data_IF_253104088277
#
_entry.id   IF_253104088277
#
_cell.length_a   1.000
_cell.length_b   1.000
_cell.length_c   1.000
_cell.angle_alpha   90.00
_cell.angle_beta   90.00
_cell.angle_gamma   90.00
#
_symmetry.space_group_name_H-M   'P 1'
#
loop_
_entity.id
_entity.type
_entity.pdbx_description
1 polymer ?
#
# COMPACT_ATOMS: atom_id res chain seq x y z
N UNK A 1 17.01 -29.81 -17.03
CA UNK A 1 17.95 -29.36 -16.45
C UNK A 1 18.18 -28.31 -15.41
N UNK A 2 18.50 -27.84 -14.83
CA UNK A 2 18.25 -26.51 -13.99
C UNK A 2 19.92 -27.04 -13.63
N UNK A 3 20.79 -26.00 -13.56
CA UNK A 3 22.18 -25.54 -13.22
C UNK A 3 21.30 -25.06 -11.51
N UNK A 4 21.55 -25.57 -10.68
CA UNK A 4 21.69 -24.31 -9.57
C UNK A 4 23.15 -24.07 -9.74
N UNK A 5 23.12 -22.64 -9.58
CA UNK A 5 24.12 -22.46 -9.07
C UNK A 5 24.63 -21.97 -8.16
N UNK A 6 25.00 -23.11 -7.43
CA UNK A 6 25.62 -23.06 -6.08
C UNK A 6 26.73 -22.34 -6.37
N UNK A 7 26.99 -21.03 -6.27
CA UNK A 7 28.21 -20.23 -5.99
C UNK A 7 28.49 -20.90 -4.83
N UNK A 8 29.58 -21.63 -5.04
CA UNK A 8 30.66 -22.18 -4.03
C UNK A 8 31.02 -21.14 -2.96
N UNK A 9 30.00 -20.92 -1.63
CA UNK A 9 30.29 -19.13 -1.39
C UNK A 9 31.76 -19.47 -0.73
N UNK A 10 33.07 -18.83 -0.62
CA UNK A 10 34.45 -19.10 -0.44
C UNK A 10 34.68 -19.40 1.14
N UNK A 11 33.75 -18.52 1.86
CA UNK A 11 33.33 -18.14 2.94
C UNK A 11 32.89 -19.93 3.64
N UNK A 12 31.65 -20.06 3.12
CA UNK A 12 30.78 -21.73 3.62
C UNK A 12 32.09 -22.46 3.76
N UNK A 13 33.37 -22.57 3.03
CA UNK A 13 34.47 -23.22 3.44
C UNK A 13 34.70 -23.28 4.55
N UNK A 14 34.96 -22.07 5.87
CA UNK A 14 35.27 -22.41 6.65
C UNK A 14 34.53 -22.95 8.21
N UNK A 15 35.27 -23.65 8.84
CA UNK A 15 34.22 -24.27 9.92
C UNK A 15 33.78 -23.49 11.08
N UNK A 16 32.18 -24.00 11.02
CA UNK A 16 30.94 -23.55 11.75
C UNK A 16 31.59 -23.07 13.39
N UNK A 17 32.64 -23.18 13.70
CA UNK A 17 33.15 -22.39 15.04
C UNK A 17 33.09 -21.01 14.86
N UNK A 18 34.37 -21.34 13.43
CA UNK A 18 34.87 -19.98 12.85
C UNK A 18 33.86 -18.71 12.55
N UNK A 19 32.64 -19.38 11.69
CA UNK A 19 31.60 -18.81 11.18
C UNK A 19 30.66 -18.05 12.60
N UNK A 20 30.83 -18.92 13.38
CA UNK A 20 30.01 -18.45 14.88
C UNK A 20 30.41 -17.59 15.25
N UNK A 21 31.83 -17.74 15.38
CA UNK A 21 32.90 -16.73 16.02
C UNK A 21 32.70 -15.35 15.58
N UNK A 22 32.58 -15.16 14.47
CA UNK A 22 32.85 -13.62 12.76
C UNK A 22 31.18 -13.60 13.58
N UNK A 23 30.11 -14.46 13.56
CA UNK A 23 28.17 -13.80 13.75
C UNK A 23 28.45 -13.22 14.72
N UNK A 24 29.01 -13.81 15.88
CA UNK A 24 29.20 -12.83 17.24
C UNK A 24 29.98 -11.94 17.61
N UNK A 25 30.69 -11.51 16.63
CA UNK A 25 31.28 -9.70 16.48
C UNK A 25 30.91 -9.01 15.37
N UNK A 26 29.85 -9.15 14.83
CA UNK A 26 29.08 -8.29 13.75
C UNK A 26 27.83 -7.62 14.98
N UNK A 27 27.67 -6.58 14.11
CA UNK A 27 26.40 -6.21 15.18
C UNK A 27 24.89 -6.78 14.24
N UNK A 28 23.85 -6.67 14.43
CA UNK A 28 22.87 -7.36 14.65
C UNK A 28 22.52 -7.57 13.27
N UNK A 29 22.52 -5.87 12.19
CA UNK A 29 21.95 -6.19 10.87
C UNK A 29 23.08 -6.91 9.78
N UNK A 30 24.32 -6.66 10.42
CA UNK A 30 24.63 -7.59 9.39
C UNK A 30 24.96 -8.79 9.69
N UNK A 31 24.85 -9.51 11.27
CA UNK A 31 24.51 -10.75 11.50
C UNK A 31 23.25 -11.41 10.55
N UNK A 32 22.20 -10.67 10.73
CA UNK A 32 21.23 -10.85 9.82
C UNK A 32 21.38 -11.09 8.32
N UNK A 33 22.02 -10.18 8.01
CA UNK A 33 21.90 -9.62 6.60
C UNK A 33 22.87 -11.40 5.85
N UNK A 34 24.13 -11.39 6.61
CA UNK A 34 24.98 -13.11 6.48
C UNK A 34 24.33 -14.04 6.22
N UNK A 35 22.70 -14.20 6.81
CA UNK A 35 21.78 -15.31 6.66
C UNK A 35 21.48 -15.11 4.67
N UNK A 36 21.74 -14.50 3.63
CA UNK A 36 21.23 -13.89 2.96
C UNK A 36 22.78 -14.45 1.98
N UNK A 37 23.51 -14.57 2.73
CA UNK A 37 24.89 -14.86 2.20
C UNK A 37 25.27 -16.83 1.40
N UNK A 38 24.94 -17.65 2.55
CA UNK A 38 24.23 -18.57 1.58
C UNK A 38 23.71 -19.97 3.12
N UNK A 39 23.47 -21.01 2.54
CA UNK A 39 22.11 -22.05 3.30
C UNK A 39 23.22 -22.18 4.84
N UNK A 40 24.55 -22.21 4.65
CA UNK A 40 25.32 -22.35 6.04
C UNK A 40 25.64 -21.31 7.49
N UNK A 41 25.20 -20.16 6.29
CA UNK A 41 24.77 -18.36 7.46
C UNK A 41 23.20 -18.29 7.91
N UNK A 42 22.76 -18.79 6.85
CA UNK A 42 21.09 -18.86 7.19
C UNK A 42 21.09 -19.94 8.17
N UNK A 43 21.44 -21.13 8.57
CA UNK A 43 21.36 -21.80 9.71
C UNK A 43 21.99 -21.61 10.98
N UNK A 44 23.12 -20.40 10.72
CA UNK A 44 23.79 -20.02 11.88
C UNK A 44 22.81 -18.82 12.44
N UNK A 45 22.25 -17.98 11.73
CA UNK A 45 21.33 -16.90 12.30
C UNK A 45 20.38 -17.84 12.55
N UNK A 46 19.72 -18.50 12.33
CA UNK A 46 18.11 -19.38 12.85
C UNK A 46 17.92 -18.71 14.24
N UNK A 47 19.18 -18.50 15.26
CA UNK A 47 18.89 -18.10 16.36
C UNK A 47 17.90 -16.80 16.75
N UNK A 48 18.97 -15.88 15.75
CA UNK A 48 18.53 -14.08 15.67
C UNK A 48 16.81 -14.03 15.44
N UNK A 49 16.42 -13.10 16.34
CA UNK A 49 15.06 -13.15 16.29
C UNK A 49 14.94 -11.60 15.75
N UNK A 50 15.51 -10.83 14.85
CA UNK A 50 14.72 -9.92 14.38
C UNK A 50 13.48 -9.00 14.99
N UNK A 51 13.87 -8.00 15.51
CA UNK A 51 12.34 -7.21 16.08
C UNK A 51 12.29 -6.33 14.89
N UNK A 52 12.17 -7.05 13.39
CA UNK A 52 11.53 -6.21 12.35
C UNK A 52 9.92 -5.75 12.71
N UNK A 53 9.43 -4.35 12.00
CA UNK A 53 8.38 -4.00 12.05
C UNK A 53 7.88 -3.85 11.10
N UNK A 54 8.63 -3.02 9.85
CA UNK A 54 8.86 -2.26 8.68
C UNK A 54 9.73 -3.29 7.63
N UNK A 55 9.23 -2.95 6.60
CA UNK A 55 9.75 -3.68 5.50
C UNK A 55 9.71 -2.66 4.20
N UNK A 56 10.96 -2.24 3.55
CA UNK A 56 10.90 -1.20 2.65
C UNK A 56 11.73 -1.98 1.27
N UNK A 57 11.31 -1.92 0.15
CA UNK A 57 11.84 -2.84 -0.99
C UNK A 57 11.47 -1.42 -1.85
N UNK A 58 13.07 -1.02 -2.53
CA UNK A 58 13.32 0.07 -3.06
C UNK A 58 13.69 -0.58 -5.11
N UNK A 59 13.06 -0.32 -6.00
CA UNK A 59 13.40 -0.96 -7.47
C UNK A 59 14.19 0.57 -7.73
N UNK A 60 15.33 0.37 -7.80
CA UNK A 60 15.93 1.59 -8.61
C UNK A 60 17.20 1.14 -9.54
N UNK A 61 17.25 2.57 -10.42
CA UNK A 61 18.56 1.88 -11.73
C UNK A 61 19.81 1.31 -11.57
N UNK A 62 20.41 0.93 -9.78
CA UNK A 62 21.44 0.47 -9.74
C UNK A 62 21.19 -1.13 -10.08
N UNK A 63 22.07 -1.58 -10.59
CA UNK A 63 22.32 -3.26 -11.05
C UNK A 63 22.80 -3.58 -9.62
N UNK A 64 22.79 -3.63 -8.27
CA UNK A 64 23.24 -3.78 -7.50
C UNK A 64 21.89 -3.89 -6.56
N UNK A 65 22.00 -5.05 -5.88
CA UNK A 65 21.23 -5.72 -4.57
C UNK A 65 21.57 -4.64 -3.45
N UNK A 66 21.38 -4.66 -2.28
CA UNK A 66 21.51 -3.95 -1.43
C UNK A 66 20.57 -4.52 -0.09
N UNK A 67 21.28 -5.13 1.16
CA UNK A 67 19.87 -4.76 2.37
C UNK A 67 20.84 -4.34 3.48
N UNK A 68 19.63 -3.24 3.64
CA UNK A 68 20.58 -2.60 4.87
C UNK A 68 19.50 -2.36 6.25
N UNK A 69 19.50 -2.54 7.08
CA UNK A 69 19.25 -3.18 8.23
C UNK A 69 19.29 -2.19 9.23
N UNK A 70 18.15 -1.78 9.75
CA UNK A 70 18.06 -0.53 10.89
C UNK A 70 17.34 -1.11 12.16
N UNK A 71 17.55 -0.54 13.53
CA UNK A 71 16.70 -1.79 14.26
C UNK A 71 15.48 -2.32 14.22
N UNK A 72 14.30 -1.43 13.98
CA UNK A 72 13.10 -1.96 13.51
C UNK A 72 12.12 -2.25 12.05
N UNK A 73 13.59 -1.82 11.04
CA UNK A 73 13.28 -1.84 9.55
C UNK A 73 14.21 -2.39 8.84
N UNK A 74 13.90 -2.74 7.89
CA UNK A 74 15.20 -3.56 6.83
C UNK A 74 14.52 -2.70 5.50
N UNK A 75 15.32 -2.65 4.81
CA UNK A 75 14.99 -1.77 3.81
C UNK A 75 16.49 -2.69 2.62
N UNK A 76 15.90 -3.26 1.83
CA UNK A 76 16.19 -4.27 0.49
C UNK A 76 16.10 -3.14 -1.08
N UNK A 77 17.51 -2.58 -1.07
CA UNK A 77 17.38 -1.91 -2.42
C UNK A 77 17.15 -2.93 -3.87
N UNK A 78 16.52 -2.77 -5.03
CA UNK A 78 16.79 -4.13 -6.45
C UNK A 78 16.88 -3.07 -7.28
N UNK A 79 17.38 -3.54 -8.22
CA UNK A 79 17.24 -2.87 -9.50
C UNK A 79 15.84 -3.43 -10.32
N UNK A 80 15.25 -3.36 -10.86
CA UNK A 80 14.00 -3.63 -11.85
C UNK A 80 14.08 -4.13 -13.55
N UNK A 81 15.66 -4.61 -13.51
CA UNK A 81 15.94 -4.81 -14.76
C UNK A 81 16.13 -5.95 -15.19
N UNK A 82 15.35 -6.55 -16.48
CA UNK A 82 15.16 -8.30 -16.90
C UNK A 82 16.25 -9.21 -16.36
N UNK A 83 17.06 -8.12 -16.80
CA UNK A 83 18.82 -9.37 -16.60
C UNK A 83 18.46 -9.83 -14.89
N UNK A 84 18.34 -8.94 -14.19
CA UNK A 84 18.47 -9.40 -12.80
C UNK A 84 17.32 -10.41 -12.06
N UNK A 85 15.98 -10.09 -12.77
CA UNK A 85 15.09 -10.29 -12.31
C UNK A 85 14.63 -11.73 -11.66
N UNK A 86 15.41 -13.23 -11.95
CA UNK A 86 15.76 -14.38 -11.55
C UNK A 86 16.43 -13.85 -9.92
N UNK A 87 17.03 -13.06 -9.81
CA UNK A 87 18.23 -13.39 -9.10
C UNK A 87 17.38 -12.36 -7.72
N UNK A 88 16.66 -11.26 -7.99
CA UNK A 88 15.90 -10.22 -7.22
C UNK A 88 14.64 -11.60 -6.48
N UNK A 89 13.74 -11.99 -7.81
CA UNK A 89 13.06 -13.18 -7.30
C UNK A 89 13.11 -13.82 -5.93
N UNK A 90 14.67 -14.28 -5.70
CA UNK A 90 15.15 -15.26 -4.94
C UNK A 90 15.33 -14.45 -3.69
N UNK A 91 16.29 -13.44 -3.99
CA UNK A 91 16.67 -12.47 -2.36
C UNK A 91 15.22 -12.17 -2.19
N UNK A 92 14.24 -11.93 -2.42
CA UNK A 92 12.96 -11.42 -1.77
C UNK A 92 12.27 -12.72 -1.16
N UNK A 93 12.52 -13.41 -1.89
CA UNK A 93 12.26 -14.97 -0.81
C UNK A 93 12.54 -15.04 -0.30
N UNK A 94 13.86 -15.87 -0.07
CA UNK A 94 15.21 -15.12 0.98
C UNK A 94 15.25 -14.64 1.92
N UNK A 95 14.39 -13.27 1.86
CA UNK A 95 14.06 -12.06 2.92
C UNK A 95 12.39 -12.30 3.77
N UNK A 96 11.76 -12.81 3.29
CA UNK A 96 10.44 -13.49 3.22
C UNK A 96 10.50 -14.68 4.16
N UNK A 97 11.94 -15.36 4.39
CA UNK A 97 11.83 -17.00 4.68
C UNK A 97 12.88 -16.36 5.61
N UNK A 98 13.15 -15.24 6.38
CA UNK A 98 13.95 -15.05 7.76
C UNK A 98 13.14 -14.67 8.65
N UNK A 99 13.53 -15.44 10.26
CA UNK A 99 12.75 -15.30 11.43
C UNK A 99 12.66 -13.74 12.05
N UNK A 100 11.59 -13.81 11.97
CA UNK A 100 10.42 -12.13 12.65
C UNK A 100 9.96 -11.82 11.87
N UNK A 101 9.77 -12.31 10.67
CA UNK A 101 8.59 -11.50 9.30
C UNK A 101 7.77 -11.84 9.32
N UNK A 102 7.41 -12.68 10.18
CA UNK A 102 5.90 -12.48 10.56
C UNK A 102 5.14 -11.58 11.75
N UNK A 103 6.34 -10.77 11.65
CA UNK A 103 6.11 -9.46 12.67
C UNK A 103 5.78 -8.18 11.66
N UNK A 104 6.34 -8.13 10.71
CA UNK A 104 6.07 -6.99 10.07
C UNK A 104 4.46 -6.27 10.41
N UNK A 105 4.80 -5.35 10.03
CA UNK A 105 3.12 -4.43 10.48
C UNK A 105 3.19 -3.76 9.14
N UNK A 106 4.65 -3.24 8.80
CA UNK A 106 4.39 -1.93 7.55
C UNK A 106 5.13 -2.35 6.69
N UNK A 107 4.74 -2.37 5.09
CA UNK A 107 5.60 -3.04 3.80
C UNK A 107 5.16 -1.77 3.00
N UNK A 108 6.79 -1.42 2.27
CA UNK A 108 6.54 -0.32 1.13
C UNK A 108 7.37 -0.72 0.47
N UNK A 109 6.91 -0.96 -0.73
CA UNK A 109 7.20 -1.04 -2.51
C UNK A 109 7.15 0.25 -3.04
N UNK A 110 8.67 0.67 -3.61
CA UNK A 110 8.56 1.94 -3.73
C UNK A 110 9.56 1.70 -5.60
N UNK A 111 9.22 2.10 -6.18
CA UNK A 111 10.09 2.27 -7.74
C UNK A 111 10.59 3.90 -8.20
N UNK A 112 11.95 4.29 -8.13
CA UNK A 112 12.66 5.00 -8.26
C UNK A 112 13.43 4.88 -9.45
N UNK A 113 12.69 4.13 -10.52
CA UNK A 113 13.20 3.83 -12.33
C UNK A 113 12.66 4.89 -12.82
N UNK A 114 13.18 5.68 -13.65
CA UNK A 114 12.52 6.35 -14.99
C UNK A 114 11.50 5.56 -15.79
N UNK A 115 10.46 6.61 -15.39
CA UNK A 115 9.36 5.72 -17.05
C UNK A 115 9.55 5.88 -18.38
N UNK A 116 9.32 4.90 -19.43
CA UNK A 116 8.54 3.49 -19.25
C UNK A 116 9.39 2.59 -18.84
N UNK A 117 9.44 1.94 -17.64
CA UNK A 117 10.07 0.75 -17.38
C UNK A 117 9.96 -0.16 -17.47
N UNK A 118 10.28 -1.71 -17.15
CA UNK A 118 10.24 -2.91 -17.64
C UNK A 118 9.19 -3.83 -16.72
N UNK A 119 8.52 -2.48 -15.52
CA UNK A 119 7.31 -2.39 -14.47
C UNK A 119 8.02 -4.05 -13.78
N UNK A 120 7.31 -4.09 -12.72
CA UNK A 120 7.39 -5.21 -11.34
C UNK A 120 6.69 -6.32 -12.45
N UNK A 121 7.86 -7.30 -12.00
CA UNK A 121 7.04 -9.15 -12.30
C UNK A 121 5.69 -9.33 -11.57
N UNK A 122 5.03 -10.04 -12.22
CA UNK A 122 4.04 -10.83 -11.38
C UNK A 122 4.30 -11.86 -10.27
N UNK A 123 5.30 -12.26 -10.59
CA UNK A 123 5.86 -13.53 -9.64
C UNK A 123 6.07 -12.90 -8.40
N UNK A 124 6.67 -11.28 -8.59
CA UNK A 124 7.16 -10.53 -7.12
C UNK A 124 6.00 -10.81 -6.38
N UNK A 125 5.22 -9.82 -7.15
CA UNK A 125 4.01 -9.13 -5.97
C UNK A 125 3.39 -10.45 -5.69
N UNK A 126 3.34 -11.75 -6.36
CA UNK A 126 2.61 -12.80 -6.03
C UNK A 126 3.28 -13.45 -4.26
N UNK A 127 4.95 -13.50 -4.49
CA UNK A 127 5.42 -13.60 -3.66
C UNK A 127 5.32 -13.03 -2.35
N UNK A 128 5.43 -11.79 -2.47
CA UNK A 128 4.65 -10.68 -1.68
C UNK A 128 4.00 -11.02 -0.67
N UNK A 129 2.91 -10.79 -1.46
CA UNK A 129 1.44 -11.35 -1.38
C UNK A 129 1.21 -12.23 -0.27
N UNK A 130 1.65 -13.42 -1.02
CA UNK A 130 1.52 -14.99 -0.26
C UNK A 130 2.42 -15.05 1.33
N UNK A 131 3.22 -14.41 0.92
CA UNK A 131 4.68 -14.67 2.06
C UNK A 131 4.00 -13.24 2.89
N UNK A 132 3.93 -12.54 2.97
CA UNK A 132 3.66 -11.18 3.64
C UNK A 132 2.19 -12.05 5.02
N UNK A 133 2.59 -11.43 6.27
CA UNK A 133 1.78 -11.74 7.26
C UNK A 133 0.82 -10.77 7.02
N UNK A 134 -0.63 -11.42 7.42
CA UNK A 134 -2.09 -11.41 7.73
C UNK A 134 -2.14 -9.98 8.36
N UNK A 135 -1.32 -9.81 9.25
CA UNK A 135 -1.59 -9.00 10.33
C UNK A 135 -0.65 -7.73 9.52
N UNK A 136 -0.87 -7.31 8.75
CA UNK A 136 0.15 -6.40 8.27
C UNK A 136 -0.55 -5.13 8.17
N UNK A 137 -0.66 -3.68 9.06
CA UNK A 137 -1.47 -2.62 9.14
C UNK A 137 -1.34 -1.54 8.01
N UNK A 138 0.01 -1.61 7.56
CA UNK A 138 0.26 -0.54 6.70
C UNK A 138 0.95 -1.02 5.38
N UNK A 139 0.69 -0.61 4.04
CA UNK A 139 0.64 -0.77 2.36
C UNK A 139 1.17 0.25 2.05
N UNK A 140 2.43 0.28 1.88
CA UNK A 140 2.61 1.97 0.85
C UNK A 140 3.31 0.93 -0.60
N UNK A 141 2.31 1.19 -1.95
CA UNK A 141 3.13 1.12 -2.98
C UNK A 141 2.90 2.66 -4.19
N UNK A 142 4.48 3.29 -3.91
CA UNK A 142 4.71 3.98 -4.79
C UNK A 142 5.46 3.76 -5.88
N UNK A 143 5.06 4.51 -7.31
CA UNK A 143 5.76 4.81 -8.33
C UNK A 143 5.96 3.33 -9.49
N UNK A 144 5.21 2.60 -8.51
CA UNK A 144 4.76 1.04 -9.31
C UNK A 144 4.42 0.93 -10.51
N UNK A 145 4.85 0.42 -11.77
CA UNK A 145 4.04 -0.31 -12.70
C UNK A 145 4.15 -1.62 -12.69
N UNK A 146 2.75 -1.33 -12.03
CA UNK A 146 1.84 -2.94 -12.10
C UNK A 146 1.06 -3.36 -13.02
N UNK A 147 1.26 -2.93 -14.20
CA UNK A 147 0.42 -3.19 -15.82
C UNK A 147 0.87 -4.54 -16.37
N UNK A 148 1.99 -5.68 -15.67
CA UNK A 148 1.99 -6.75 -16.02
C UNK A 148 1.37 -7.72 -14.27
N UNK A 149 0.99 -7.56 -13.46
CA UNK A 149 0.54 -8.06 -12.65
C UNK A 149 -1.01 -8.77 -13.08
N UNK A 150 -1.06 -9.73 -12.86
CA UNK A 150 -2.42 -10.58 -12.40
C UNK A 150 -2.96 -10.28 -12.10
N UNK A 151 -4.62 -10.19 -12.86
CA UNK A 151 -5.86 -9.40 -11.36
C UNK A 151 -5.80 -10.49 -10.47
N UNK A 152 -5.72 -11.33 -10.67
CA UNK A 152 -5.61 -12.46 -9.83
C UNK A 152 -5.06 -12.27 -8.59
N UNK A 153 -3.49 -12.20 -8.91
CA UNK A 153 -2.42 -11.70 -7.92
C UNK A 153 -2.97 -10.19 -7.11
N UNK A 154 -3.26 -9.56 -8.00
CA UNK A 154 -4.37 -8.08 -7.40
C UNK A 154 -5.12 -8.36 -6.22
N UNK A 155 -5.91 -9.09 -6.71
CA UNK A 155 -6.67 -9.58 -5.55
C UNK A 155 -6.50 -10.67 -4.54
N UNK A 156 -5.72 -11.02 -4.23
CA UNK A 156 -4.53 -11.43 -3.08
C UNK A 156 -5.06 -10.25 -1.76
N UNK A 157 -4.85 -9.10 -2.40
CA UNK A 157 -4.63 -7.96 -1.58
C UNK A 157 -5.94 -8.15 -0.26
N UNK A 158 -6.99 -8.80 -1.25
CA UNK A 158 -8.13 -9.03 -0.16
C UNK A 158 -7.77 -10.00 1.26
N UNK A 159 -6.61 -10.53 1.26
CA UNK A 159 -5.96 -11.71 2.28
C UNK A 159 -5.71 -10.97 3.37
N UNK A 160 -5.42 -10.07 3.47
CA UNK A 160 -5.39 -9.12 4.72
C UNK A 160 -6.30 -8.80 5.69
N UNK A 161 -6.12 -9.13 6.50
CA UNK A 161 -6.70 -9.02 8.45
C UNK A 161 -6.45 -7.89 9.09
N UNK A 162 -5.60 -6.92 8.98
CA UNK A 162 -5.30 -5.90 9.96
C UNK A 162 -4.97 -4.65 9.15
N UNK A 163 -5.25 -4.42 7.96
CA UNK A 163 -4.82 -2.94 7.20
C UNK A 163 -5.61 -1.84 7.69
N UNK A 164 -5.16 -0.78 8.36
CA UNK A 164 -5.69 0.34 8.40
C UNK A 164 -5.40 1.33 7.67
N UNK A 165 -3.73 1.45 7.09
CA UNK A 165 -3.37 2.11 6.32
C UNK A 165 -2.99 1.29 4.86
N UNK A 166 -3.66 2.14 3.52
CA UNK A 166 -4.09 1.28 2.22
C UNK A 166 -3.09 2.60 1.83
N UNK A 167 -2.18 2.39 0.78
CA UNK A 167 -1.54 3.60 -0.08
C UNK A 167 -1.09 3.28 -1.72
N UNK A 168 -1.40 3.49 -2.47
CA UNK A 168 -1.39 3.57 -3.77
C UNK A 168 -0.71 4.48 -4.68
N UNK A 169 0.02 4.84 -4.62
CA UNK A 169 0.84 6.42 -4.85
C UNK A 169 0.97 6.51 -6.82
N UNK A 170 0.80 6.98 -7.59
CA UNK A 170 1.14 7.09 -8.90
C UNK A 170 1.43 5.94 -9.24
N UNK A 171 0.75 4.96 -8.95
CA UNK A 171 0.98 3.56 -9.35
C UNK A 171 0.45 3.08 -11.07
N UNK A 172 1.05 2.26 -11.85
CA UNK A 172 -0.01 2.03 -13.25
C UNK A 172 -0.67 0.66 -12.91
N UNK A 173 -1.50 0.61 -13.40
CA UNK A 173 -2.00 -0.83 -13.07
C UNK A 173 -2.83 -1.70 -14.02
N UNK A 174 -3.03 -3.09 -13.70
CA UNK A 174 -3.24 -3.83 -15.34
C UNK A 174 -4.66 -3.55 -15.96
N UNK A 175 -4.06 -3.39 -17.55
CA UNK A 175 -4.98 -2.83 -18.19
C UNK A 175 -6.49 -3.61 -18.45
N UNK A 176 -6.16 -4.82 -17.68
CA UNK A 176 -7.73 -6.01 -17.77
C UNK A 176 -8.45 -5.53 -15.99
N UNK A 177 -7.55 -4.93 -15.65
CA UNK A 177 -8.29 -4.26 -14.10
C UNK A 177 -8.89 -3.36 -13.96
N UNK A 178 -10.27 -3.27 -14.61
CA UNK A 178 -11.37 -2.52 -14.43
C UNK A 178 -12.05 -2.04 -13.16
N UNK A 179 -12.52 -0.81 -13.29
CA UNK A 179 -13.36 -0.47 -11.57
C UNK A 179 -13.74 -1.58 -10.68
N UNK A 180 -15.07 -2.60 -11.17
CA UNK A 180 -15.30 -3.53 -10.56
C UNK A 180 -14.57 -4.63 -9.88
N UNK A 181 -13.11 -5.04 -10.84
CA UNK A 181 -12.17 -5.90 -10.13
C UNK A 181 -11.37 -5.39 -9.26
N UNK A 182 -11.16 -4.09 -9.16
CA UNK A 182 -10.66 -3.24 -8.17
C UNK A 182 -11.26 -2.75 -7.00
N UNK A 183 -12.72 -2.90 -6.79
CA UNK A 183 -13.64 -2.67 -5.82
C UNK A 183 -13.74 -3.85 -5.55
N UNK A 184 -13.87 -5.10 -5.82
CA UNK A 184 -13.94 -6.67 -5.50
C UNK A 184 -12.54 -7.09 -4.90
N UNK A 185 -11.61 -5.85 -5.31
CA UNK A 185 -9.84 -6.72 -4.69
C UNK A 185 -9.92 -6.07 -3.47
N UNK A 186 -10.55 -4.83 -2.70
CA UNK A 186 -10.46 -4.31 -1.95
C UNK A 186 -11.05 -4.15 -0.92
N UNK A 187 -12.82 -4.27 -1.14
CA UNK A 187 -13.86 -4.18 -0.57
C UNK A 187 -13.46 -5.34 0.66
N UNK A 188 -12.95 -6.06 0.49
CA UNK A 188 -13.09 -6.45 1.65
C UNK A 188 -11.99 -6.20 2.69
N UNK A 189 -11.42 -5.06 3.03
CA UNK A 189 -10.51 -4.73 3.78
C UNK A 189 -10.68 -3.57 4.46
N UNK A 190 -11.58 -2.81 3.42
CA UNK A 190 -12.39 -1.41 3.64
C UNK A 190 -13.00 -1.13 5.31
N UNK A 191 -13.94 -2.13 5.33
CA UNK A 191 -14.21 -2.02 6.96
C UNK A 191 -12.63 -1.54 7.86
N UNK A 192 -11.70 -1.98 7.21
CA UNK A 192 -10.65 -1.97 8.52
C UNK A 192 -9.63 -0.48 7.99
N UNK A 193 -9.86 -0.08 7.11
CA UNK A 193 -8.57 1.40 6.69
C UNK A 193 -9.39 1.86 6.99
N UNK A 194 -8.31 2.75 7.58
CA UNK A 194 -8.35 4.56 8.26
C UNK A 194 -7.86 5.33 7.49
N UNK A 195 -6.79 4.83 6.73
CA UNK A 195 -5.99 5.81 5.98
C UNK A 195 -6.05 4.74 4.31
N UNK A 196 -7.07 5.73 3.38
CA UNK A 196 -6.83 5.63 2.00
C UNK A 196 -6.36 6.36 1.45
N UNK A 197 -5.13 6.33 0.25
CA UNK A 197 -4.14 6.92 -0.65
C UNK A 197 -4.60 6.47 -2.14
N UNK A 198 -5.19 7.04 -3.18
CA UNK A 198 -5.41 6.48 -4.48
C UNK A 198 -4.59 7.41 -5.34
N UNK A 199 -3.46 8.14 -5.53
CA UNK A 199 -3.43 9.51 -6.48
C UNK A 199 -3.34 8.68 -8.00
N UNK A 200 -3.36 9.64 -8.96
CA UNK A 200 -2.70 9.79 -10.15
C UNK A 200 -3.93 8.41 -11.00
N UNK A 201 -4.43 8.38 -10.58
CA UNK A 201 -5.40 6.89 -11.02
C UNK A 201 -6.09 6.83 -12.20
N UNK A 202 -6.54 7.11 -13.30
CA UNK A 202 -7.91 7.31 -13.91
C UNK A 202 -9.02 6.38 -13.87
N UNK A 203 -8.63 5.11 -13.98
CA UNK A 203 -10.00 4.29 -13.73
C UNK A 203 -10.78 4.16 -12.17
N UNK A 204 -9.72 5.15 -11.48
CA UNK A 204 -10.83 5.36 -10.48
C UNK A 204 -11.94 6.20 -10.53
N UNK A 205 -12.87 6.40 -10.01
CA UNK A 205 -14.00 6.59 -10.61
C UNK A 205 -15.61 7.08 -9.40
N UNK A 206 -16.39 7.30 -9.38
CA UNK A 206 -17.38 8.00 -8.54
C UNK A 206 -17.99 6.35 -7.91
N UNK A 207 -18.12 5.18 -8.57
CA UNK A 207 -18.51 3.62 -8.10
C UNK A 207 -17.27 3.29 -7.06
N UNK A 208 -16.25 3.88 -7.20
CA UNK A 208 -15.15 3.55 -6.51
C UNK A 208 -15.69 4.54 -4.83
N UNK A 209 -15.72 5.63 -4.85
CA UNK A 209 -16.56 6.86 -3.96
C UNK A 209 -17.90 6.22 -3.25
N UNK A 210 -19.07 5.03 -3.79
CA UNK A 210 -19.42 5.03 -3.42
C UNK A 210 -19.42 3.31 -2.76
N UNK A 211 -17.97 2.61 -3.30
CA UNK A 211 -17.84 1.54 -2.59
C UNK A 211 -17.13 1.97 -0.91
N UNK A 212 -16.48 3.14 -0.88
CA UNK A 212 -16.09 3.44 0.13
C UNK A 212 -16.83 4.22 1.07
N UNK A 213 -17.54 4.81 0.83
CA UNK A 213 -19.40 5.52 1.75
C UNK A 213 -19.57 4.28 2.00
N UNK A 214 -19.62 2.87 1.04
CA UNK A 214 -20.49 1.86 1.72
C UNK A 214 -20.06 1.03 2.71
N UNK A 215 -18.79 1.16 2.53
CA UNK A 215 -17.89 -0.46 3.09
C UNK A 215 -16.65 0.17 4.09
N UNK A 216 -16.26 1.59 3.67
CA UNK A 216 -15.35 2.15 4.72
C UNK A 216 -15.62 2.86 5.80
N UNK A 217 -16.23 2.22 6.69
CA UNK A 217 -17.18 2.69 8.02
C UNK A 217 -16.07 3.28 8.88
N UNK A 218 -14.90 2.96 8.88
CA UNK A 218 -13.24 3.37 10.20
C UNK A 218 -12.61 4.30 8.79
N UNK A 219 -12.55 4.82 7.42
CA UNK A 219 -12.05 5.74 6.95
C UNK A 219 -12.03 7.09 7.84
N UNK A 220 -10.87 7.64 8.22
CA UNK A 220 -10.97 8.94 8.49
C UNK A 220 -10.01 9.94 7.44
N UNK A 221 -9.33 9.43 6.26
CA UNK A 221 -8.17 10.46 5.76
C UNK A 221 -8.50 9.51 4.24
N UNK A 222 -8.60 10.32 3.26
CA UNK A 222 -9.08 9.86 1.71
C UNK A 222 -8.34 10.39 0.87
N UNK A 223 -7.53 10.41 0.12
CA UNK A 223 -6.69 11.11 -0.63
C UNK A 223 -6.95 10.53 -1.92
N UNK A 224 -7.68 10.73 -3.30
CA UNK A 224 -8.27 10.68 -4.39
C UNK A 224 -7.49 11.93 -5.49
N UNK A 225 -6.20 12.54 -5.02
CA UNK A 225 -5.37 13.47 -5.72
C UNK A 225 -5.18 12.81 -7.08
N UNK A 226 -5.69 13.91 -8.27
CA UNK A 226 -5.34 13.19 -10.02
C UNK A 226 -6.14 12.52 -10.26
N UNK A 227 -7.11 11.72 -9.85
CA UNK A 227 -8.06 10.71 -9.93
C UNK A 227 -9.28 11.56 -11.02
N UNK A 228 -8.78 11.72 -12.16
CA UNK A 228 -9.88 12.65 -12.90
C UNK A 228 -11.73 12.17 -13.27
N UNK A 229 -11.41 11.15 -12.57
CA UNK A 229 -12.80 10.49 -12.81
C UNK A 229 -13.64 10.51 -11.36
N UNK A 230 -13.06 11.22 -10.43
CA UNK A 230 -13.72 11.42 -9.25
C UNK A 230 -14.84 13.04 -9.19
N UNK A 231 -15.82 12.95 -9.22
CA UNK A 231 -16.67 13.83 -8.74
C UNK A 231 -17.18 14.06 -7.89
N UNK A 232 -18.12 15.01 -7.71
CA UNK A 232 -19.02 15.49 -6.24
C UNK A 232 -20.19 14.54 -6.02
N UNK A 233 -20.31 13.36 -6.88
CA UNK A 233 -20.91 12.07 -6.86
C UNK A 233 -20.21 11.21 -5.27
N UNK A 234 -18.78 10.96 -6.08
CA UNK A 234 -18.15 10.45 -4.89
C UNK A 234 -18.57 11.07 -2.97
N UNK A 235 -18.47 12.14 -2.94
CA UNK A 235 -18.96 13.13 -1.54
C UNK A 235 -20.47 12.76 -1.25
N UNK A 236 -21.20 13.06 -2.14
CA UNK A 236 -22.66 13.28 -2.37
C UNK A 236 -23.22 11.61 -1.24
N UNK A 237 -22.27 10.65 -2.16
CA UNK A 237 -22.08 9.52 -1.72
C UNK A 237 -22.18 8.76 -0.63
N UNK A 238 -21.07 9.39 0.24
CA UNK A 238 -21.09 9.71 2.01
C UNK A 238 -21.90 10.62 2.75
N UNK A 239 -22.68 11.61 2.01
CA UNK A 239 -23.71 12.13 2.63
C UNK A 239 -24.88 10.97 2.56
N UNK A 240 -24.97 10.20 1.82
CA UNK A 240 -26.66 9.42 1.37
C UNK A 240 -26.49 7.78 1.56
N UNK A 241 -25.40 7.54 1.55
CA UNK A 241 -25.30 6.33 1.90
C UNK A 241 -25.53 5.47 3.54
N UNK A 242 -26.87 4.94 3.95
CA UNK A 242 -26.75 4.56 4.97
C UNK A 242 -26.01 4.00 5.57
N UNK A 243 -25.02 3.37 5.17
CA UNK A 243 -23.62 2.91 6.33
C UNK A 243 -23.55 4.04 7.03
N UNK A 244 -23.50 5.44 6.67
CA UNK A 244 -22.87 6.70 7.38
C UNK A 244 -22.96 7.05 9.10
N UNK A 245 -24.33 6.31 9.40
CA UNK A 245 -24.62 6.49 10.56
C UNK A 245 -23.73 5.52 11.64
N UNK A 246 -22.88 4.99 10.48
CA UNK A 246 -22.21 3.69 11.69
C UNK A 246 -20.58 4.49 12.03
N UNK A 247 -20.25 5.57 11.54
CA UNK A 247 -19.14 6.69 11.46
C UNK A 247 -18.60 7.23 12.80
N UNK A 248 -18.06 6.68 13.24
CA UNK A 248 -17.40 7.74 14.66
C UNK A 248 -16.83 8.62 14.49
N UNK A 249 -16.22 8.80 13.52
CA UNK A 249 -15.19 9.95 12.97
C UNK A 249 -15.71 11.10 11.77
N UNK A 250 -15.36 11.89 12.34
CA UNK A 250 -15.07 12.85 10.40
C UNK A 250 -14.19 12.37 9.99
N UNK A 251 -14.30 12.36 8.30
CA UNK A 251 -13.75 12.17 7.19
C UNK A 251 -13.08 13.13 6.61
N UNK A 252 -11.79 13.00 5.81
CA UNK A 252 -11.29 14.18 5.56
C UNK A 252 -10.74 13.83 4.22
N UNK A 253 -10.69 14.71 3.00
CA UNK A 253 -11.01 14.34 1.54
C UNK A 253 -9.54 15.03 0.68
N UNK A 254 -8.88 14.53 0.11
CA UNK A 254 -7.99 15.77 -0.06
C UNK A 254 -8.55 15.01 -2.12
N UNK A 255 -8.85 16.09 -2.74
CA UNK A 255 -9.32 15.66 -4.07
C UNK A 255 -8.48 16.60 -5.09
N UNK A 256 -8.02 17.49 -4.75
CA UNK A 256 -7.09 17.71 -5.37
C UNK A 256 -6.84 17.37 -7.16
N UNK A 257 -7.21 18.31 -8.66
CA UNK A 257 -6.93 17.86 -10.15
C UNK A 257 -8.12 16.63 -9.77
N UNK A 258 -9.25 16.65 -9.62
CA UNK A 258 -10.04 16.06 -9.78
C UNK A 258 -11.32 16.46 -10.57
N UNK A 259 -12.40 15.89 -10.80
CA UNK A 259 -13.82 16.79 -11.34
C UNK A 259 -14.78 17.38 -10.26
N UNK A 260 -14.37 17.16 -9.35
CA UNK A 260 -14.86 17.73 -8.11
C UNK A 260 -15.39 19.03 -8.27
N UNK A 261 -16.38 19.75 -8.26
CA UNK A 261 -17.10 20.91 -8.12
C UNK A 261 -17.61 20.90 -6.98
N UNK A 262 -17.80 21.93 -6.00
CA UNK A 262 -18.58 22.14 -4.85
C UNK A 262 -19.67 22.56 -5.01
N UNK A 263 -20.36 23.48 -6.36
CA UNK A 263 -21.66 23.76 -6.85
C UNK A 263 -22.61 22.83 -7.06
N UNK A 264 -21.57 21.81 -8.06
CA UNK A 264 -22.46 20.29 -7.97
C UNK A 264 -22.60 19.34 -7.00
N UNK A 265 -22.01 19.81 -6.44
CA UNK A 265 -22.19 18.42 -4.90
C UNK A 265 -23.15 19.99 -4.38
N UNK A 266 -23.65 20.89 -3.67
CA UNK A 266 -24.49 21.77 -3.50
C UNK A 266 -26.36 21.17 -3.78
N UNK A 267 -25.60 21.59 -5.46
CA UNK A 267 -27.03 20.82 -5.67
C UNK A 267 -27.36 19.58 -5.96
N UNK A 268 -26.45 18.58 -5.55
CA UNK A 268 -27.40 16.79 -5.73
C UNK A 268 -27.75 16.88 -4.27
N UNK A 269 -26.79 17.77 -3.02
CA UNK A 269 -27.37 17.06 -1.74
C UNK A 269 -29.18 17.91 -1.91
N UNK A 270 -29.07 19.10 -2.10
CA UNK A 270 -30.35 19.62 -2.13
C UNK A 270 -31.50 19.24 -3.36
N UNK A 271 -31.31 18.36 -3.74
CA UNK A 271 -31.79 17.86 -4.26
C UNK A 271 -33.31 17.07 -4.02
N UNK A 272 -34.36 17.20 -4.21
CA UNK A 272 -35.50 16.54 -3.32
C UNK A 272 -35.57 15.77 -2.99
N UNK A 273 -35.23 14.63 -3.86
CA UNK A 273 -35.12 12.69 -3.82
C UNK A 273 -34.06 12.64 -2.63
N UNK A 274 -33.38 13.34 -2.47
CA UNK A 274 -32.15 12.99 -1.53
C UNK A 274 -32.63 13.97 -0.18
N UNK A 275 -32.92 15.11 -0.19
CA UNK A 275 -33.36 15.62 0.97
C UNK A 275 -35.08 15.71 1.91
N UNK A 276 -35.27 14.30 1.22
CA UNK A 276 -36.13 13.61 2.04
C UNK A 276 -36.49 14.22 3.74
N UNK A 277 -35.73 14.75 4.96
CA UNK A 277 -35.74 15.08 5.96
C UNK A 277 -33.96 15.49 6.97
N UNK A 278 -33.41 15.37 5.37
CA UNK A 278 -32.24 15.77 5.94
C UNK A 278 -31.82 16.74 5.36
N UNK A 279 -30.75 18.14 6.34
CA UNK A 279 -30.47 19.24 5.61
C UNK A 279 -28.98 19.51 5.58
N UNK A 280 -28.54 19.61 5.00
CA UNK A 280 -26.51 19.58 4.23
C UNK A 280 -26.34 20.66 4.39
N UNK A 281 -25.46 21.46 5.18
CA UNK A 281 -24.74 22.57 5.18
C UNK A 281 -23.49 22.40 4.63
N UNK A 282 -23.15 22.83 3.17
CA UNK A 282 -21.59 22.96 2.42
C UNK A 282 -21.17 24.69 3.06
N UNK A 283 -20.21 24.34 3.91
CA UNK A 283 -19.49 25.13 4.29
C UNK A 283 -18.28 25.35 3.82
N UNK A 284 -18.08 27.00 3.24
CA UNK A 284 -16.48 27.51 2.64
C UNK A 284 -15.30 27.26 3.52
N UNK A 285 -15.93 26.97 4.73
CA UNK A 285 -14.44 27.88 6.17
C UNK A 285 -14.23 27.15 7.29
N UNK A 286 -13.10 26.36 7.67
CA UNK A 286 -12.61 25.23 8.57
C UNK A 286 -13.75 24.57 9.44
N UNK A 287 -13.46 23.55 9.61
CA UNK A 287 -12.94 22.15 10.43
C UNK A 287 -12.24 22.62 11.73
N UNK A 288 -13.40 23.04 12.86
CA UNK A 288 -12.98 23.28 14.29
C UNK A 288 -14.63 22.74 14.97
N UNK A 289 -14.50 21.68 15.66
CA UNK A 289 -15.71 21.52 16.54
C UNK A 289 -16.85 21.64 16.30
N UNK A 290 -17.21 20.39 15.37
CA UNK A 290 -18.64 19.34 15.55
C UNK A 290 -18.94 17.77 15.90
N UNK A 291 -19.36 17.76 17.56
CA UNK A 291 -19.72 16.66 17.70
C UNK A 291 -20.74 16.13 17.66
N UNK A 292 -20.93 14.89 17.16
CA UNK A 292 -22.10 14.19 16.59
C UNK A 292 -22.73 14.39 15.36
N UNK A 293 -22.41 14.45 14.57
CA UNK A 293 -22.53 15.01 12.90
C UNK A 293 -21.14 14.56 11.84
N UNK A 294 -22.25 13.83 10.99
CA UNK A 294 -21.12 13.06 9.66
C UNK A 294 -20.59 14.37 9.42
N UNK A 295 -19.51 14.75 9.13
CA UNK A 295 -18.91 15.71 8.81
C UNK A 295 -17.53 15.62 7.68
N UNK A 296 -17.87 15.79 6.45
CA UNK A 296 -17.13 15.54 5.85
C UNK A 296 -16.02 17.04 5.11
N UNK A 297 -15.38 16.84 5.31
CA UNK A 297 -13.73 18.07 4.99
C UNK A 297 -13.50 17.43 3.67
N UNK A 298 -13.37 18.41 2.62
CA UNK A 298 -12.83 18.31 1.26
C UNK A 298 -12.13 19.41 0.69
N UNK A 299 -10.52 19.44 0.69
CA UNK A 299 -9.45 20.06 0.12
C UNK A 299 -9.49 19.70 -1.56
N UNK A 300 -9.75 21.22 -2.02
CA UNK A 300 -9.60 21.22 -3.65
C UNK A 300 -8.60 22.38 -3.63
N UNK A 301 -7.75 22.44 -4.21
CA UNK A 301 -6.84 23.79 -4.66
C UNK A 301 -7.65 24.65 -5.63
N UNK A 302 -8.29 24.26 -6.37
CA UNK A 302 -9.40 25.35 -7.03
C UNK A 302 -10.18 26.54 -6.59
N UNK A 303 -10.31 26.28 -5.57
CA UNK A 303 -11.34 26.38 -4.04
C UNK A 303 -11.38 26.09 -3.07
N UNK A 304 -10.80 26.83 -1.88
CA UNK A 304 -10.53 27.04 -0.49
C UNK A 304 -11.63 25.82 0.12
N UNK A 305 -10.32 24.74 0.84
CA UNK A 305 -10.94 23.57 1.42
C UNK A 305 -12.51 24.06 1.99
N UNK A 306 -13.30 22.99 1.79
CA UNK A 306 -15.17 22.87 2.19
C UNK A 306 -14.97 21.80 3.54
N UNK A 307 -16.14 22.28 4.19
CA UNK A 307 -16.84 21.39 5.06
C UNK A 307 -18.58 21.11 5.34
N UNK A 308 -18.68 20.13 4.69
CA UNK A 308 -20.22 19.23 4.68
C UNK A 308 -20.60 19.01 5.93
N UNK A 309 -21.58 19.42 6.49
CA UNK A 309 -21.96 18.70 7.67
C UNK A 309 -23.34 18.13 7.24
N UNK A 310 -24.26 17.42 8.58
CA UNK A 310 -25.07 16.69 8.61
C UNK A 310 -25.02 16.19 10.37
#
# INVERSE_FOLDING_TARGET
MNKSVKNDCPISRLPTEILDSILKSLNEGDAISSALVCQKWKELTKHLHPNLDELKFVFNSSCNNSIDWSDLRLLANSCACKEHQSEQCIMIREVFDLKGFNRIRCLHLEDEMPKPNDGIPDSYLNVIIRKLNKNVETLHLTNLDLSFINVLTFSGFASFRNITHLVFVDCSFPNDLDQNKFIKSITPILPMVEHLEITGTPFVNDQFGFALAKFGFSLVNVNLQRCPNISAITIASFCTCTGSDERKHPIVFDLHSTKFNVDQLDKILHHPVLCQEKFWDVNLADLRHLTGRITVTVTNSKDNGYTVFY
#
